data_IF_180264029289
#
_entry.id   IF_180264029289
#
_cell.length_a   1.000
_cell.length_b   1.000
_cell.length_c   1.000
_cell.angle_alpha   90.00
_cell.angle_beta   90.00
_cell.angle_gamma   90.00
#
_symmetry.space_group_name_H-M   'P 1'
#
loop_
_entity.id
_entity.type
_entity.pdbx_description
1 polymer ?
#
# COMPACT_ATOMS: atom_id res chain seq x y z
N UNK A 1 -41.07 14.99 -13.08
CA UNK A 1 -40.32 14.57 -12.59
C UNK A 1 -39.26 14.79 -10.85
N UNK A 2 -39.86 14.69 -9.63
CA UNK A 2 -39.25 15.28 -8.70
C UNK A 2 -37.83 14.83 -8.18
N UNK A 3 -36.91 15.31 -8.70
CA UNK A 3 -35.29 14.69 -8.11
C UNK A 3 -35.41 15.04 -6.47
N UNK A 4 -35.38 13.43 -5.58
CA UNK A 4 -35.60 13.35 -4.59
C UNK A 4 -34.21 13.55 -3.81
N UNK A 5 -33.74 14.90 -3.59
CA UNK A 5 -32.69 15.53 -2.78
C UNK A 5 -33.26 15.75 -1.49
N UNK A 6 -32.41 14.21 -1.02
CA UNK A 6 -32.71 14.43 0.74
C UNK A 6 -31.85 15.14 1.53
N UNK A 7 -32.15 16.25 1.91
CA UNK A 7 -31.86 17.02 2.54
C UNK A 7 -30.27 16.66 3.31
N UNK A 8 -29.57 16.44 3.07
CA UNK A 8 -27.88 16.41 4.11
C UNK A 8 -28.68 17.19 5.08
N UNK A 9 -28.47 16.47 6.37
CA UNK A 9 -28.74 17.24 7.54
C UNK A 9 -27.52 17.97 8.32
N UNK A 10 -27.50 19.33 7.98
CA UNK A 10 -26.35 19.93 7.95
C UNK A 10 -26.19 19.49 10.05
N UNK A 11 -26.48 19.20 10.82
CA UNK A 11 -26.63 18.43 12.10
C UNK A 11 -25.55 17.17 12.55
N UNK A 12 -25.45 16.71 11.23
CA UNK A 12 -23.94 15.49 11.27
C UNK A 12 -22.82 15.99 11.08
N UNK A 13 -22.51 16.93 10.15
CA UNK A 13 -21.15 17.53 9.80
C UNK A 13 -20.50 17.93 10.81
N UNK A 14 -20.96 18.49 11.89
CA UNK A 14 -20.20 19.38 13.07
C UNK A 14 -19.72 17.97 13.91
N UNK A 15 -20.04 16.99 13.97
CA UNK A 15 -19.00 15.90 14.87
C UNK A 15 -17.67 15.54 14.75
N UNK A 16 -17.08 16.06 14.08
CA UNK A 16 -15.93 15.78 13.57
C UNK A 16 -14.97 16.94 12.80
N UNK A 17 -15.27 18.30 13.96
CA UNK A 17 -14.49 19.62 14.24
C UNK A 17 -13.20 19.05 14.59
N UNK A 18 -12.11 18.48 13.68
CA UNK A 18 -10.55 18.87 14.20
C UNK A 18 -10.01 19.96 14.41
N UNK A 19 -10.40 20.24 15.75
CA UNK A 19 -9.02 21.92 16.05
C UNK A 19 -7.82 21.58 15.66
N UNK A 20 -7.36 21.04 14.54
CA UNK A 20 -5.97 21.16 14.14
C UNK A 20 -4.73 22.61 15.16
N UNK A 21 -3.90 21.78 15.71
CA UNK A 21 -3.04 22.42 16.53
C UNK A 21 -2.37 23.63 15.80
N UNK A 22 -2.40 24.54 16.04
CA UNK A 22 -1.46 25.41 14.99
C UNK A 22 -0.33 25.20 15.39
N UNK A 23 0.37 25.12 13.99
CA UNK A 23 1.61 24.68 14.01
C UNK A 23 2.61 26.34 14.13
N UNK A 24 3.69 25.98 14.66
CA UNK A 24 4.75 26.50 14.42
C UNK A 24 5.70 26.33 13.95
N UNK A 25 5.87 27.28 12.52
CA UNK A 25 6.29 27.34 11.34
C UNK A 25 7.51 27.52 11.71
N UNK A 26 8.26 28.26 12.31
CA UNK A 26 9.80 28.89 12.41
C UNK A 26 10.80 27.23 13.12
N UNK A 27 10.27 26.52 14.11
CA UNK A 27 10.40 25.54 15.20
C UNK A 27 10.66 24.90 13.61
N UNK A 28 9.28 24.66 12.77
CA UNK A 28 9.67 23.01 12.06
C UNK A 28 10.51 23.47 10.95
N UNK A 29 10.67 24.41 10.56
CA UNK A 29 11.97 25.30 9.56
C UNK A 29 13.14 24.67 10.27
N UNK A 30 13.76 25.36 11.19
CA UNK A 30 15.12 24.97 12.01
C UNK A 30 15.13 23.96 12.17
N UNK A 31 14.24 22.88 12.59
CA UNK A 31 14.39 21.47 12.42
C UNK A 31 14.81 20.70 11.37
N UNK A 32 13.83 21.15 10.41
CA UNK A 32 14.52 20.78 8.90
C UNK A 32 15.82 20.75 8.96
N UNK A 33 16.00 22.00 8.43
CA UNK A 33 17.12 22.45 8.44
C UNK A 33 18.57 22.16 9.26
N UNK A 34 18.16 21.74 10.86
CA UNK A 34 18.92 20.67 11.14
C UNK A 34 19.53 18.97 10.67
N UNK A 35 18.55 18.69 10.06
CA UNK A 35 18.97 17.36 9.37
C UNK A 35 19.46 17.61 8.15
N UNK A 36 19.31 19.00 7.64
CA UNK A 36 20.66 18.77 6.14
C UNK A 36 21.93 19.44 6.43
N UNK A 37 22.08 19.81 7.16
CA UNK A 37 23.28 20.22 7.89
C UNK A 37 24.69 18.72 8.32
N UNK A 38 24.24 17.88 8.69
CA UNK A 38 25.11 16.30 8.99
C UNK A 38 24.71 15.34 7.77
N UNK A 39 26.22 15.36 7.58
CA UNK A 39 26.52 14.20 7.27
C UNK A 39 26.21 12.59 7.88
N UNK A 40 25.30 11.52 6.93
CA UNK A 40 24.98 10.39 7.32
C UNK A 40 26.08 9.25 6.71
N UNK A 41 26.54 8.39 8.34
CA UNK A 41 27.43 7.68 8.04
C UNK A 41 27.22 6.79 6.88
N UNK A 42 28.59 6.44 6.24
CA UNK A 42 27.91 5.04 5.43
C UNK A 42 27.10 4.28 5.74
N UNK A 43 27.55 3.74 7.14
CA UNK A 43 26.89 2.36 7.17
C UNK A 43 25.70 2.35 8.12
N UNK A 44 24.83 3.85 7.96
CA UNK A 44 23.90 4.26 8.39
C UNK A 44 22.73 4.26 7.38
N UNK A 45 23.63 4.73 5.99
CA UNK A 45 22.95 5.00 4.56
C UNK A 45 22.71 3.55 4.44
N UNK A 46 23.77 2.18 4.21
CA UNK A 46 23.99 1.40 3.83
C UNK A 46 22.38 0.52 4.59
N UNK A 47 22.92 0.94 6.51
CA UNK A 47 21.64 0.35 7.04
C UNK A 47 20.19 0.65 6.76
N UNK A 48 20.07 1.92 6.21
CA UNK A 48 18.50 2.42 5.46
C UNK A 48 18.59 2.10 4.18
N UNK A 49 18.92 2.07 3.75
CA UNK A 49 18.36 1.20 2.61
C UNK A 49 18.49 -0.07 2.42
N UNK A 50 19.34 -1.11 3.15
CA UNK A 50 18.35 -2.21 3.63
C UNK A 50 17.49 -2.48 3.98
N UNK A 51 17.18 -1.47 5.01
CA UNK A 51 15.80 -1.32 6.54
C UNK A 51 14.89 -1.33 4.61
N UNK A 52 14.96 0.17 4.05
CA UNK A 52 13.76 0.09 3.11
C UNK A 52 13.44 -0.71 1.98
N UNK A 53 14.31 -1.25 1.63
CA UNK A 53 13.91 -3.00 1.10
C UNK A 53 13.41 -3.71 1.56
N UNK A 54 13.67 -3.91 3.26
CA UNK A 54 12.67 -5.20 4.03
C UNK A 54 11.14 -4.96 4.27
N UNK A 55 10.78 -3.30 3.87
CA UNK A 55 9.48 -2.47 4.28
C UNK A 55 9.00 -2.28 2.63
N UNK A 56 9.36 -2.80 1.70
CA UNK A 56 8.94 -2.77 0.63
C UNK A 56 7.52 -3.59 -0.33
N UNK A 57 6.60 -2.73 -0.31
CA UNK A 57 5.85 -4.02 -1.23
C UNK A 57 6.04 -4.01 -2.71
N UNK A 58 6.74 -4.49 -3.42
CA UNK A 58 6.88 -4.53 -4.77
C UNK A 58 5.47 -5.28 -5.47
N UNK A 59 5.61 -3.64 -5.91
CA UNK A 59 4.37 -3.72 -6.62
C UNK A 59 4.16 -3.90 -8.14
N UNK A 60 3.20 -4.54 -8.58
CA UNK A 60 2.52 -4.80 -9.85
C UNK A 60 1.12 -4.63 -10.05
N UNK A 61 0.60 -3.36 -10.73
CA UNK A 61 -1.16 -3.27 -10.44
C UNK A 61 -0.83 -3.00 -12.31
N UNK A 62 -0.70 -3.33 -13.23
CA UNK A 62 -0.75 -2.84 -14.66
C UNK A 62 -2.04 -4.32 -14.90
N UNK A 63 -2.94 -3.55 -16.08
CA UNK A 63 -3.65 -4.23 -16.08
C UNK A 63 -3.91 -5.17 -17.46
N UNK A 64 -2.34 -5.45 -17.90
CA UNK A 64 -1.67 -6.54 -19.22
C UNK A 64 -0.72 -7.88 -18.10
N UNK A 65 -0.73 -7.47 -17.09
CA UNK A 65 -0.01 -8.27 -16.19
C UNK A 65 -0.07 -10.02 -16.07
N UNK A 66 1.11 -10.38 -16.48
CA UNK A 66 0.92 -12.25 -17.09
C UNK A 66 1.70 -12.73 -15.61
N UNK A 67 1.03 -14.06 -15.81
CA UNK A 67 1.62 -15.07 -14.99
C UNK A 67 2.86 -14.92 -15.23
N UNK A 68 3.85 -14.99 -15.82
CA UNK A 68 5.06 -14.84 -16.12
C UNK A 68 5.82 -13.40 -15.61
N UNK A 69 5.22 -12.42 -15.92
CA UNK A 69 5.33 -11.46 -15.21
C UNK A 69 5.54 -10.99 -13.43
N UNK A 70 4.19 -11.98 -12.76
CA UNK A 70 4.20 -12.19 -11.29
C UNK A 70 5.87 -13.08 -11.11
N UNK A 71 6.09 -14.18 -11.76
CA UNK A 71 6.79 -15.07 -11.42
C UNK A 71 8.50 -13.90 -11.26
N UNK A 72 8.29 -13.27 -12.28
CA UNK A 72 9.43 -12.86 -12.39
C UNK A 72 9.67 -11.64 -11.07
N UNK A 73 8.14 -10.87 -11.30
CA UNK A 73 7.88 -9.97 -9.56
C UNK A 73 8.43 -10.71 -8.18
N UNK A 74 7.87 -11.52 -8.05
CA UNK A 74 8.14 -12.85 -6.89
C UNK A 74 9.58 -13.10 -6.64
N UNK A 75 10.21 -13.93 -7.88
CA UNK A 75 11.76 -13.63 -7.38
C UNK A 75 12.26 -12.58 -7.66
N UNK A 76 12.28 -11.39 -7.84
CA UNK A 76 12.81 -10.11 -7.62
C UNK A 76 12.30 -10.03 -6.07
N UNK A 77 11.52 -9.95 -5.43
CA UNK A 77 11.32 -9.82 -3.90
C UNK A 77 11.76 -10.79 -3.04
N UNK A 78 11.84 -12.12 -3.23
CA UNK A 78 12.88 -13.02 -2.32
C UNK A 78 14.05 -12.42 -2.66
N UNK A 79 14.31 -12.41 -3.86
CA UNK A 79 16.30 -11.49 -3.69
C UNK A 79 15.94 -10.36 -4.56
N UNK A 80 15.74 -9.12 -4.09
CA UNK A 80 16.19 -7.60 -4.68
C UNK A 80 17.58 -7.40 -5.32
N UNK A 81 18.36 -8.27 -4.99
CA UNK A 81 19.51 -7.78 -5.35
C UNK A 81 21.19 -9.13 -4.77
N UNK A 82 22.21 -9.06 -5.97
CA UNK A 82 22.89 -9.63 -5.62
C UNK A 82 23.41 -10.14 -4.54
N UNK A 83 22.92 -11.40 -3.87
CA UNK A 83 23.50 -12.25 -2.55
C UNK A 83 24.81 -11.76 -1.86
N UNK A 84 25.84 -10.69 -2.41
CA UNK A 84 27.09 -10.20 -1.78
C UNK A 84 26.74 -9.13 -0.83
N UNK A 85 25.54 -8.32 -1.48
CA UNK A 85 25.12 -7.02 -1.31
C UNK A 85 24.31 -7.45 -0.04
N UNK A 86 23.87 -8.87 0.97
CA UNK A 86 23.24 -9.35 1.77
C UNK A 86 22.05 -7.99 2.28
N UNK A 87 21.28 -7.96 1.13
CA UNK A 87 19.73 -7.62 1.07
C UNK A 87 18.89 -7.93 1.38
N UNK A 88 17.98 -8.09 2.10
CA UNK A 88 16.88 -8.68 2.48
C UNK A 88 15.75 -8.62 1.43
N UNK A 89 14.60 -10.08 1.74
CA UNK A 89 13.61 -9.98 0.68
C UNK A 89 12.51 -8.79 0.78
N UNK A 90 12.25 -8.44 0.51
CA UNK A 90 10.88 -7.43 0.07
C UNK A 90 9.80 -8.23 1.52
N UNK A 91 8.98 -7.02 1.94
CA UNK A 91 7.84 -7.46 3.00
C UNK A 91 6.79 -8.29 2.13
N UNK A 92 6.34 -7.80 1.22
CA UNK A 92 5.24 -8.55 0.47
C UNK A 92 5.51 -8.43 -1.30
N UNK A 93 4.51 -8.51 -2.06
CA UNK A 93 4.49 -8.74 -3.44
C UNK A 93 3.23 -8.04 -3.43
N UNK A 94 2.52 -7.00 -4.16
CA UNK A 94 1.37 -6.63 -4.29
C UNK A 94 0.90 -6.65 -5.47
N UNK A 95 -0.34 -6.91 -6.19
CA UNK A 95 -1.05 -7.26 -7.18
C UNK A 95 -2.59 -7.30 -7.18
N UNK A 96 -2.82 -7.51 -8.59
CA UNK A 96 -4.43 -7.12 -8.55
C UNK A 96 -4.97 -8.43 -7.71
N UNK A 97 -6.74 -8.53 -7.44
CA UNK A 97 -7.11 -9.46 -6.76
C UNK A 97 -7.13 -11.18 -7.88
N UNK A 98 -7.42 -11.49 -9.27
CA UNK A 98 -7.17 -12.10 -9.83
C UNK A 98 -5.70 -12.98 -10.27
N UNK A 99 -4.99 -11.78 -9.28
CA UNK A 99 -3.02 -12.78 -9.62
C UNK A 99 -2.48 -12.83 -8.55
N UNK A 100 -3.77 -13.28 -7.36
CA UNK A 100 -3.16 -13.88 -6.29
C UNK A 100 -3.07 -15.18 -5.77
N UNK A 101 -3.52 -15.60 -6.40
CA UNK A 101 -3.33 -17.36 -6.68
C UNK A 101 -1.97 -17.42 -7.21
N UNK A 102 -1.76 -17.04 -8.15
CA UNK A 102 -0.73 -16.58 -9.28
C UNK A 102 0.74 -16.71 -8.07
N UNK A 103 0.89 -15.40 -7.55
CA UNK A 103 1.77 -15.11 -6.50
C UNK A 103 2.17 -16.09 -5.61
N UNK A 104 0.98 -16.21 -4.28
CA UNK A 104 1.32 -17.43 -3.97
C UNK A 104 1.89 -18.74 -3.90
N UNK A 105 1.62 -19.47 -5.49
CA UNK A 105 2.00 -20.40 -5.95
C UNK A 105 3.49 -20.05 -6.28
N UNK A 106 3.97 -18.87 -6.83
CA UNK A 106 5.82 -18.60 -7.10
C UNK A 106 6.12 -18.05 -5.70
N UNK A 107 5.58 -17.74 -5.09
CA UNK A 107 6.35 -17.20 -3.42
C UNK A 107 6.44 -18.58 -2.34
N UNK A 108 5.68 -19.53 -2.78
CA UNK A 108 5.84 -20.64 -1.96
C UNK A 108 5.41 -20.70 -0.68
N UNK A 109 6.67 -21.40 -0.11
CA UNK A 109 7.56 -21.40 1.38
C UNK A 109 8.16 -20.14 1.44
N UNK A 110 8.12 -18.99 0.78
CA UNK A 110 8.95 -17.94 0.81
C UNK A 110 8.41 -17.36 2.18
N UNK A 111 9.20 -16.26 2.85
CA UNK A 111 8.79 -14.96 3.77
C UNK A 111 7.89 -13.85 2.97
N UNK A 112 8.40 -13.87 2.18
CA UNK A 112 7.54 -12.46 1.27
C UNK A 112 6.26 -12.93 1.58
N UNK A 113 5.30 -11.67 1.96
CA UNK A 113 3.65 -11.92 1.53
C UNK A 113 2.92 -11.53 0.29
N UNK A 114 1.75 -11.54 0.29
CA UNK A 114 0.91 -11.26 -0.99
C UNK A 114 0.15 -10.35 -0.48
N UNK A 115 0.25 -8.84 -0.95
CA UNK A 115 -0.75 -7.62 -0.61
C UNK A 115 -1.40 -7.81 -1.90
N UNK A 116 -2.76 -7.57 -1.61
CA UNK A 116 -3.42 -7.39 -3.11
C UNK A 116 -4.38 -6.04 -3.07
N UNK A 117 -4.48 -5.21 -4.09
CA UNK A 117 -5.41 -4.27 -3.98
C UNK A 117 -6.73 -4.60 -4.26
N UNK A 118 -8.07 -4.08 -3.44
CA UNK A 118 -9.41 -4.25 -3.34
C UNK A 118 -10.09 -3.26 -3.81
N UNK A 119 -11.67 -3.95 -3.65
CA UNK A 119 -12.37 -2.44 -3.27
C UNK A 119 -12.68 -1.33 -4.37
N UNK A 120 -12.55 -1.88 -5.66
CA UNK A 120 -12.66 -1.31 -6.85
C UNK A 120 -11.56 -0.18 -7.16
N UNK A 121 -10.06 -0.43 -6.59
CA UNK A 121 -9.22 0.07 -6.96
C UNK A 121 -9.15 0.31 -8.45
N UNK A 122 -8.45 1.51 -9.14
CA UNK A 122 -7.97 2.86 -7.71
C UNK A 122 -8.95 3.54 -7.33
N UNK A 123 -10.46 3.68 -8.05
CA UNK A 123 -11.28 4.30 -7.92
C UNK A 123 -11.88 4.41 -6.39
N UNK A 124 -12.20 2.99 -5.85
CA UNK A 124 -13.15 3.28 -4.42
C UNK A 124 -15.02 3.39 -4.57
N UNK A 125 -15.37 3.45 -5.80
CA UNK A 125 -16.52 3.99 -6.01
C UNK A 125 -17.47 2.71 -5.96
N UNK A 126 -17.49 1.60 -5.65
CA UNK A 126 -17.93 0.62 -5.43
C UNK A 126 -18.72 0.03 -4.23
N UNK A 127 -20.73 0.32 -4.32
CA UNK A 127 -20.87 -0.38 -3.12
C UNK A 127 -20.40 -1.03 -2.24
N UNK A 128 -20.58 -1.06 -1.36
CA UNK A 128 -19.90 -1.53 -0.14
C UNK A 128 -20.45 -3.07 -0.05
N UNK A 129 -21.39 -3.51 -0.55
CA UNK A 129 -21.86 -5.31 -0.63
C UNK A 129 -20.86 -5.88 -1.61
N UNK A 130 -20.43 -4.94 -2.81
CA UNK A 130 -19.24 -5.55 -3.75
C UNK A 130 -17.84 -4.93 -3.03
N UNK A 131 -17.33 -4.14 -2.70
CA UNK A 131 -16.42 -4.11 -1.92
C UNK A 131 -15.92 -5.68 -0.62
N UNK A 132 -16.94 -6.01 0.04
CA UNK A 132 -16.79 -6.78 0.81
C UNK A 132 -16.47 -8.62 0.01
N UNK A 133 -17.27 -8.56 -1.23
CA UNK A 133 -16.72 -9.37 -1.96
C UNK A 133 -15.54 -9.73 -2.36
N UNK A 134 -15.06 -8.40 -3.27
CA UNK A 134 -13.89 -8.31 -3.85
C UNK A 134 -13.06 -9.10 -2.73
N UNK A 135 -13.20 -8.56 -0.98
CA UNK A 135 -12.13 -8.49 -0.17
C UNK A 135 -11.81 -9.97 0.06
N UNK A 136 -13.75 -10.57 0.46
CA UNK A 136 -13.41 -11.83 0.82
C UNK A 136 -12.71 -12.94 -0.27
N UNK A 137 -13.00 -12.22 -1.23
CA UNK A 137 -12.37 -13.06 -2.25
C UNK A 137 -10.82 -13.51 -2.63
N UNK A 138 -10.28 -12.30 -2.57
CA UNK A 138 -9.17 -11.96 -2.24
C UNK A 138 -8.15 -13.17 -1.44
N UNK A 139 -8.74 -12.36 0.15
CA UNK A 139 -7.96 -13.14 1.24
C UNK A 139 -8.60 -15.12 0.86
N UNK A 140 -9.70 -15.15 0.63
CA UNK A 140 -9.97 -16.94 0.15
C UNK A 140 -8.61 -17.85 -0.95
N UNK A 141 -8.32 -16.42 -1.96
CA UNK A 141 -7.07 -16.63 -2.58
C UNK A 141 -6.01 -17.31 -1.87
N UNK A 142 -5.38 -16.24 -0.63
CA UNK A 142 -4.96 -15.95 0.07
C UNK A 142 -3.83 -15.15 -0.08
N UNK A 143 -4.39 -13.95 -0.10
CA UNK A 143 -4.05 -12.64 0.03
C UNK A 143 -3.81 -12.85 1.42
N UNK A 144 -2.16 -12.30 2.25
CA UNK A 144 -2.12 -12.01 3.22
C UNK A 144 -2.69 -10.66 4.01
N UNK A 145 -2.72 -9.76 3.20
CA UNK A 145 -3.05 -8.25 3.31
C UNK A 145 -4.06 -7.76 2.22
N UNK A 146 -4.89 -6.53 2.32
CA UNK A 146 -5.70 -6.10 1.50
C UNK A 146 -5.78 -4.88 1.61
N UNK A 147 -5.01 -3.85 0.46
CA UNK A 147 -5.24 -2.54 0.26
C UNK A 147 -6.52 -2.24 -0.67
N UNK A 148 -7.08 -1.26 0.50
CA UNK A 148 -8.87 -0.78 0.57
C UNK A 148 -8.44 0.58 -0.36
N UNK A 149 -9.09 0.92 -0.81
CA UNK A 149 -9.69 2.12 -1.44
C UNK A 149 -10.98 2.94 -0.64
N UNK A 150 -10.71 3.81 -0.07
CA UNK A 150 -11.98 4.49 0.30
C UNK A 150 -13.04 5.41 -0.36
N UNK A 151 -13.81 5.46 -0.36
CA UNK A 151 -14.55 6.25 -1.22
C UNK A 151 -14.29 7.74 -0.53
N UNK A 152 -13.54 8.91 -1.15
CA UNK A 152 -13.57 9.94 -0.87
C UNK A 152 -14.73 11.13 -0.83
N UNK A 153 -15.65 10.39 -1.69
CA UNK A 153 -16.39 11.38 -2.39
C UNK A 153 -17.50 11.40 -0.77
N UNK A 154 -17.17 10.93 0.36
CA UNK A 154 -18.49 10.48 1.27
C UNK A 154 -17.43 11.08 2.66
N UNK A 155 -16.50 11.98 2.53
CA UNK A 155 -15.84 12.76 3.40
C UNK A 155 -15.17 14.10 3.36
#
# INVERSE_FOLDING_TARGET
MKTLSRPVDSRTASQWRWEFPSVDQIMVEERAAAFAKRSIKTSAKLAGLKLAVSMMDLTTLEGKDTPGKIAFLCRKAMQPLDPRYEVPSCAAVCVYPNLVRVAKKFLGHSTVKVASVATAFPTGLMPLKLKLQEVRSAARDGADEIDMVINRGVF
#
